data_IF_442994555420
#
_entry.id   IF_442994555420
#
_cell.length_a   1.000
_cell.length_b   1.000
_cell.length_c   1.000
_cell.angle_alpha   90.00
_cell.angle_beta   90.00
_cell.angle_gamma   90.00
#
_symmetry.space_group_name_H-M   'P 1'
#
loop_
_entity.id
_entity.type
_entity.pdbx_description
1 polymer ?
#
# COMPACT_ATOMS: atom_id res chain seq x y z
N UNK A 1 6.78 9.21 -6.67
CA UNK A 1 5.63 8.54 -7.20
C UNK A 1 4.53 9.11 -6.77
N UNK A 2 4.25 10.57 -6.07
CA UNK A 2 3.30 11.79 -6.06
C UNK A 2 3.14 11.84 -7.50
N UNK A 3 4.36 12.04 -8.33
CA UNK A 3 3.99 12.50 -9.90
C UNK A 3 3.12 11.71 -11.07
N UNK A 4 3.86 10.43 -10.43
CA UNK A 4 3.03 9.35 -11.86
C UNK A 4 1.73 9.47 -11.37
N UNK A 5 1.25 9.18 -10.22
CA UNK A 5 -0.30 8.91 -9.68
C UNK A 5 -0.78 10.31 -10.32
N UNK A 6 -0.40 11.62 -10.07
CA UNK A 6 -1.22 12.89 -10.91
C UNK A 6 -1.36 12.80 -12.34
N UNK A 7 -0.15 12.25 -12.76
CA UNK A 7 -0.16 12.13 -14.12
C UNK A 7 -1.16 11.04 -14.73
N UNK A 8 -1.33 10.36 -13.93
CA UNK A 8 -2.16 8.99 -14.55
C UNK A 8 -3.78 9.67 -14.38
N UNK A 9 -4.19 9.97 -12.95
CA UNK A 9 -5.19 11.21 -12.87
C UNK A 9 -5.27 12.23 -13.97
N UNK A 10 -4.29 12.76 -14.25
CA UNK A 10 -4.89 13.90 -15.67
C UNK A 10 -5.07 12.89 -17.06
N UNK A 11 -4.47 12.08 -17.30
CA UNK A 11 -4.45 11.02 -18.40
C UNK A 11 -5.85 10.48 -18.50
N UNK A 12 -6.56 10.09 -17.04
CA UNK A 12 -7.44 9.70 -17.05
C UNK A 12 -9.00 9.91 -16.14
N UNK A 13 -9.41 11.52 -17.00
CA UNK A 13 -10.04 12.69 -15.93
C UNK A 13 -11.08 12.48 -15.52
N UNK A 14 -11.64 10.98 -16.27
CA UNK A 14 -13.09 10.81 -16.20
C UNK A 14 -13.39 9.60 -15.38
N UNK A 15 -12.38 8.79 -15.17
CA UNK A 15 -12.28 7.75 -13.87
C UNK A 15 -11.55 8.57 -12.61
N UNK A 16 -12.72 8.19 -11.58
CA UNK A 16 -12.14 8.48 -10.01
C UNK A 16 -10.86 7.87 -9.12
N UNK A 17 -9.72 7.96 -9.46
CA UNK A 17 -8.25 8.10 -9.57
C UNK A 17 -7.93 8.49 -7.81
N UNK A 18 -8.15 8.36 -7.22
CA UNK A 18 -8.33 8.74 -5.35
C UNK A 18 -7.39 7.86 -4.78
N UNK A 19 -7.12 6.74 -4.58
CA UNK A 19 -6.39 5.70 -4.27
C UNK A 19 -4.86 5.11 -4.58
N UNK A 20 -4.00 5.75 -3.49
CA UNK A 20 -2.84 5.32 -4.07
C UNK A 20 -2.68 4.19 -2.80
N UNK A 21 -2.47 2.83 -3.51
CA UNK A 21 -2.01 1.75 -2.66
C UNK A 21 -0.68 1.57 -2.19
N UNK A 22 0.34 2.59 -1.14
CA UNK A 22 1.45 2.14 -0.98
C UNK A 22 1.73 1.73 0.52
N UNK A 23 3.41 1.29 1.04
CA UNK A 23 3.41 0.66 2.10
C UNK A 23 2.75 -0.52 2.74
N UNK A 24 3.73 -1.32 3.62
CA UNK A 24 3.18 -2.44 4.63
C UNK A 24 4.24 -1.47 5.72
N UNK A 25 3.82 -2.39 6.51
CA UNK A 25 3.96 -2.10 8.30
C UNK A 25 5.02 -1.82 8.73
N UNK A 26 6.46 -2.12 7.43
CA UNK A 26 8.11 -1.30 7.86
C UNK A 26 7.90 -0.05 7.08
N UNK A 27 7.47 0.51 6.50
CA UNK A 27 7.65 1.58 5.54
C UNK A 27 6.51 2.55 6.09
N UNK A 28 5.34 2.06 6.60
CA UNK A 28 4.49 3.03 6.28
C UNK A 28 4.71 4.91 6.69
N UNK A 29 5.87 5.23 7.77
CA UNK A 29 6.16 6.37 7.56
C UNK A 29 6.92 7.03 6.30
N UNK A 30 7.37 6.30 5.59
CA UNK A 30 7.91 6.66 4.16
C UNK A 30 6.82 6.64 3.27
N UNK A 31 6.01 5.84 3.23
CA UNK A 31 4.80 5.37 2.43
C UNK A 31 3.95 7.09 2.59
N UNK A 32 3.91 7.33 3.89
CA UNK A 32 3.12 8.46 3.70
C UNK A 32 3.86 9.73 3.35
N UNK A 33 5.06 9.61 3.24
CA UNK A 33 6.17 10.72 3.09
C UNK A 33 5.63 11.20 1.76
N UNK A 34 5.32 9.65 0.55
CA UNK A 34 5.08 9.77 -0.77
C UNK A 34 4.19 9.78 -1.24
N UNK A 35 2.95 10.04 -0.28
CA UNK A 35 1.58 10.70 -0.60
C UNK A 35 0.62 9.33 -0.77
N UNK A 36 0.72 7.98 -0.23
CA UNK A 36 -0.01 6.98 -0.03
C UNK A 36 -1.30 7.64 1.00
N UNK A 37 -1.97 7.07 -0.23
CA UNK A 37 -3.56 7.15 0.66
C UNK A 37 -4.01 6.30 0.93
N UNK A 38 -3.23 5.12 1.46
CA UNK A 38 -3.77 3.52 1.82
C UNK A 38 -2.55 3.03 2.19
N UNK A 39 -2.15 2.73 3.39
CA UNK A 39 -1.29 1.61 3.57
C UNK A 39 -1.68 0.27 4.24
N UNK A 40 -0.99 -0.96 4.02
CA UNK A 40 -1.23 -2.13 4.17
C UNK A 40 -0.29 -2.67 5.30
N UNK A 41 -1.26 -2.46 6.70
CA UNK A 41 -0.64 -3.03 7.93
C UNK A 41 -1.46 -4.29 8.27
N UNK A 42 -0.11 -5.51 8.08
CA UNK A 42 -0.26 -6.76 9.13
C UNK A 42 0.41 -7.44 10.16
N UNK A 43 1.43 -7.27 10.01
CA UNK A 43 2.17 -7.83 11.21
C UNK A 43 2.33 -6.53 12.62
N UNK A 44 2.06 -5.40 12.53
CA UNK A 44 1.73 -4.74 13.57
C UNK A 44 0.91 -4.49 14.40
N UNK A 45 -0.31 -4.89 13.46
CA UNK A 45 -1.83 -5.54 13.96
C UNK A 45 -2.08 -7.24 14.30
N UNK A 46 -1.60 -7.45 13.79
CA UNK A 46 -1.68 -9.31 13.69
C UNK A 46 -0.40 -10.35 14.33
N UNK A 47 0.50 -9.57 14.84
CA UNK A 47 1.92 -10.15 15.46
C UNK A 47 3.03 -10.89 13.76
N UNK A 48 3.39 -11.53 14.38
CA UNK A 48 4.28 -12.55 13.16
C UNK A 48 3.49 -13.19 12.70
N UNK A 49 3.52 -13.80 10.99
CA UNK A 49 3.20 -15.09 10.70
C UNK A 49 3.46 -16.06 11.25
N UNK A 50 2.52 -16.87 11.42
CA UNK A 50 2.72 -18.50 11.75
C UNK A 50 2.61 -19.15 9.91
N UNK A 51 3.46 -20.12 10.08
CA UNK A 51 3.87 -20.08 8.66
C UNK A 51 3.67 -22.39 9.53
N UNK A 52 3.72 -22.62 10.31
CA UNK A 52 3.98 -24.07 10.69
C UNK A 52 2.75 -24.62 10.38
N UNK A 53 1.52 -24.35 9.60
CA UNK A 53 0.68 -25.05 8.96
C UNK A 53 0.73 -25.05 7.61
N UNK A 54 2.01 -24.90 6.65
CA UNK A 54 2.11 -25.47 5.25
C UNK A 54 2.70 -26.28 5.18
N UNK A 55 3.38 -27.40 5.79
CA UNK A 55 3.94 -29.12 5.87
C UNK A 55 2.36 -29.61 5.56
N UNK A 56 1.79 -30.09 4.61
CA UNK A 56 1.06 -30.60 4.00
C UNK A 56 0.51 -30.83 3.19
N UNK A 57 1.21 -31.08 2.13
CA UNK A 57 0.65 -31.14 0.32
C UNK A 57 1.65 -32.52 -0.29
#
# INVERSE_FOLDING_TARGET
MSDLFEQLKQALPNQQIDTLSMGMTDDMPSAIKCGSTMVRIGTAIFGARNYSTSQNK
#
